data_IF_241942161131
#
_entry.id   IF_241942161131
#
_cell.length_a   1.000
_cell.length_b   1.000
_cell.length_c   1.000
_cell.angle_alpha   90.00
_cell.angle_beta   90.00
_cell.angle_gamma   90.00
#
_symmetry.space_group_name_H-M   'P 1'
#
loop_
_entity.id
_entity.type
_entity.pdbx_description
1 polymer ?
#
# COMPACT_ATOMS: atom_id res chain seq x y z
N UNK A 1 28.22 5.63 23.85
CA UNK A 1 26.99 4.76 24.05
C UNK A 1 27.45 3.13 23.32
N UNK A 2 28.30 2.29 24.01
CA UNK A 2 28.45 1.06 23.37
C UNK A 2 26.97 0.05 23.58
N UNK A 3 26.29 0.55 22.40
CA UNK A 3 25.04 -0.33 22.21
C UNK A 3 25.17 -1.77 22.72
N UNK A 4 24.55 -2.16 23.84
CA UNK A 4 23.95 -3.65 24.48
C UNK A 4 23.22 -3.99 23.25
N UNK A 5 24.15 -5.33 22.20
CA UNK A 5 23.29 -5.90 21.39
C UNK A 5 21.84 -6.87 21.86
N UNK A 6 20.65 -5.80 21.05
CA UNK A 6 19.90 -6.69 21.00
C UNK A 6 19.56 -7.86 20.84
N UNK A 7 18.77 -9.10 22.32
CA UNK A 7 18.74 -10.11 22.61
C UNK A 7 17.91 -10.77 21.10
N UNK A 8 18.35 -11.63 20.41
CA UNK A 8 17.56 -12.45 19.30
C UNK A 8 16.30 -13.06 19.44
N UNK A 9 16.66 -13.24 20.51
CA UNK A 9 14.69 -14.02 21.18
C UNK A 9 14.16 -13.03 21.14
N UNK A 10 14.66 -12.26 21.73
CA UNK A 10 13.38 -11.03 22.46
C UNK A 10 12.95 -10.26 21.06
N UNK A 11 14.04 -10.25 19.96
CA UNK A 11 13.45 -9.55 18.79
C UNK A 11 12.79 -10.99 18.05
N UNK A 12 12.22 -11.48 17.94
CA UNK A 12 11.58 -12.93 17.51
C UNK A 12 10.44 -13.15 18.47
N UNK A 13 10.38 -13.05 19.84
CA UNK A 13 9.20 -13.80 20.56
C UNK A 13 8.40 -12.29 20.79
N UNK A 14 9.00 -11.44 20.67
CA UNK A 14 8.13 -10.05 21.10
C UNK A 14 7.38 -9.07 20.17
N UNK A 15 6.35 -8.78 20.14
CA UNK A 15 5.39 -7.96 18.98
C UNK A 15 6.18 -6.69 19.31
N UNK A 16 7.71 -6.05 18.48
CA UNK A 16 7.63 -4.84 18.64
C UNK A 16 6.60 -3.53 18.86
N UNK A 17 6.97 -2.99 19.63
CA UNK A 17 6.03 -1.39 19.77
C UNK A 17 5.96 -1.07 18.44
N UNK A 18 6.51 -1.57 17.55
CA UNK A 18 6.46 -0.95 15.99
C UNK A 18 6.14 -2.38 15.58
N UNK A 19 4.71 -2.27 14.31
CA UNK A 19 4.48 -3.61 13.77
C UNK A 19 5.31 -3.17 12.25
N UNK A 20 5.47 -4.34 11.63
CA UNK A 20 6.40 -3.96 10.25
C UNK A 20 5.93 -2.99 8.71
N UNK A 21 4.72 -3.33 8.64
CA UNK A 21 4.13 -2.67 7.69
C UNK A 21 4.21 -1.17 8.30
N UNK A 22 4.02 -0.74 9.88
CA UNK A 22 4.04 0.73 9.85
C UNK A 22 5.89 1.27 10.11
N UNK A 23 6.57 -0.11 10.08
CA UNK A 23 8.06 0.61 9.64
C UNK A 23 8.28 0.96 8.30
N UNK A 24 7.30 0.00 7.09
CA UNK A 24 7.76 0.28 6.16
C UNK A 24 7.32 1.79 5.49
N UNK A 25 6.21 1.80 5.88
CA UNK A 25 5.31 3.36 5.82
C UNK A 25 6.13 4.26 6.30
N UNK A 26 6.62 4.19 7.43
CA UNK A 26 8.02 5.58 7.70
C UNK A 26 8.67 5.25 6.66
N UNK A 27 9.84 3.97 6.19
CA UNK A 27 10.68 4.40 5.05
C UNK A 27 10.19 4.78 3.73
N UNK A 28 8.94 4.64 3.71
CA UNK A 28 8.23 5.08 2.44
C UNK A 28 8.03 6.46 2.15
N UNK A 29 8.44 7.02 2.86
CA UNK A 29 8.71 8.83 2.75
C UNK A 29 10.23 8.80 2.57
N UNK A 30 10.57 8.36 2.90
CA UNK A 30 12.33 8.40 2.86
C UNK A 30 12.72 8.25 1.03
N UNK A 31 12.22 6.98 0.78
CA UNK A 31 11.96 6.62 -0.60
C UNK A 31 11.44 7.12 -1.94
N UNK A 32 10.84 8.24 -1.12
CA UNK A 32 9.50 8.86 -2.42
C UNK A 32 10.63 10.12 -1.96
N UNK A 33 11.43 10.52 -1.10
CA UNK A 33 11.71 11.87 -1.07
C UNK A 33 13.11 11.72 -2.12
N UNK A 34 13.80 10.45 -2.07
CA UNK A 34 15.11 10.02 -2.84
C UNK A 34 14.72 9.24 -4.16
N UNK A 35 13.90 9.54 -4.37
CA UNK A 35 12.92 8.53 -5.62
C UNK A 35 13.92 7.20 -5.94
N UNK A 36 13.43 6.63 -5.02
CA UNK A 36 14.35 5.15 -4.87
C UNK A 36 12.98 4.07 -4.70
N UNK A 37 11.34 4.53 -4.73
CA UNK A 37 10.52 4.08 -4.79
C UNK A 37 10.45 2.42 -5.78
N UNK A 38 11.52 2.58 -6.73
CA UNK A 38 11.13 1.34 -7.30
C UNK A 38 12.20 0.37 -6.95
N UNK A 39 13.33 0.92 -6.30
CA UNK A 39 13.86 -0.47 -4.93
C UNK A 39 13.11 -1.34 -3.89
N UNK A 40 12.05 -0.12 -3.37
CA UNK A 40 11.37 0.08 -2.31
C UNK A 40 11.21 -1.92 -1.65
N UNK A 41 10.43 -2.58 -2.77
CA UNK A 41 10.01 -3.77 -2.51
C UNK A 41 10.93 -4.72 -2.97
N UNK A 42 11.88 -4.38 -3.39
CA UNK A 42 13.23 -5.50 -3.82
C UNK A 42 13.91 -5.60 -2.56
N UNK A 43 13.73 -4.79 -1.59
CA UNK A 43 14.68 -4.45 -0.07
C UNK A 43 14.34 -5.94 0.53
N UNK A 44 12.66 -6.11 0.70
CA UNK A 44 11.76 -6.69 1.56
C UNK A 44 12.23 -6.71 3.07
N UNK A 45 13.09 -5.98 3.55
CA UNK A 45 13.72 -6.08 4.86
C UNK A 45 12.96 -6.34 5.91
N UNK A 46 12.03 -5.82 5.91
CA UNK A 46 11.10 -5.92 7.26
C UNK A 46 10.40 -7.28 7.39
N UNK A 47 10.26 -7.89 6.10
CA UNK A 47 9.75 -9.01 5.94
C UNK A 47 10.04 -10.38 5.13
N UNK A 48 11.68 -10.48 5.37
CA UNK A 48 12.20 -11.49 4.48
C UNK A 48 11.85 -13.23 5.36
N UNK A 49 11.25 -13.40 6.48
CA UNK A 49 11.58 -14.82 7.26
C UNK A 49 9.83 -14.79 6.66
N UNK A 50 8.81 -14.47 6.12
CA UNK A 50 7.68 -14.28 5.50
C UNK A 50 7.05 -14.25 4.47
N UNK A 51 8.04 -13.53 3.66
CA UNK A 51 7.83 -13.03 2.87
C UNK A 51 8.99 -13.22 1.29
N UNK A 52 9.02 -13.47 0.49
CA UNK A 52 10.05 -13.64 -0.67
C UNK A 52 9.61 -12.55 -1.68
N UNK A 53 10.59 -11.91 -2.39
CA UNK A 53 10.28 -11.11 -3.94
C UNK A 53 11.68 -11.14 -4.72
N UNK A 54 11.59 -12.20 -5.80
CA UNK A 54 12.30 -12.50 -6.65
C UNK A 54 12.10 -11.82 -7.96
N UNK A 55 13.53 -11.55 -8.61
CA UNK A 55 13.19 -11.05 -10.39
C UNK A 55 12.83 -12.08 -11.08
N UNK A 56 11.66 -12.24 -12.25
CA UNK A 56 11.35 -13.12 -13.36
C UNK A 56 11.34 -12.51 -14.03
N UNK A 57 11.52 -13.20 -15.60
CA UNK A 57 11.75 -12.77 -17.02
C UNK A 57 12.49 -11.69 -17.23
N UNK A 58 13.77 -12.30 -17.23
CA UNK A 58 14.93 -11.32 -17.12
C UNK A 58 14.97 -10.06 -16.74
N UNK A 59 14.19 -10.04 -15.02
CA UNK A 59 14.42 -8.66 -14.81
C UNK A 59 13.24 -7.57 -14.39
N UNK A 60 12.57 -8.15 -15.68
CA UNK A 60 10.97 -7.15 -16.04
C UNK A 60 9.95 -7.33 -15.10
N UNK A 61 10.13 -8.56 -14.28
CA UNK A 61 8.43 -8.22 -13.51
C UNK A 61 9.15 -8.84 -12.06
N UNK A 62 8.41 -9.18 -11.10
CA UNK A 62 8.54 -9.53 -9.88
C UNK A 62 7.39 -10.45 -9.44
N UNK A 63 7.64 -11.25 -8.79
CA UNK A 63 7.42 -12.52 -8.65
C UNK A 63 7.15 -12.02 -7.22
N UNK A 64 6.44 -12.11 -6.07
CA UNK A 64 6.08 -11.66 -4.27
C UNK A 64 5.52 -13.29 -3.93
N UNK A 65 5.66 -13.83 -3.35
CA UNK A 65 5.49 -14.85 -2.22
C UNK A 65 5.26 -14.45 -0.61
N UNK A 66 4.19 -14.93 -0.48
CA UNK A 66 3.69 -14.40 0.94
C UNK A 66 3.14 -15.08 1.84
N UNK A 67 3.70 -15.70 2.74
CA UNK A 67 3.12 -16.97 3.58
C UNK A 67 1.71 -16.41 3.93
N UNK A 68 1.22 -17.48 3.63
CA UNK A 68 -0.46 -17.83 4.05
C UNK A 68 -0.54 -18.78 5.36
N UNK A 69 -1.34 -19.11 6.19
CA UNK A 69 -1.68 -19.69 7.23
C UNK A 69 -2.92 -19.97 6.83
N UNK A 70 -3.03 -20.62 5.64
CA UNK A 70 -4.33 -21.48 5.28
C UNK A 70 -4.55 -22.55 5.84
N UNK A 71 -5.21 -22.55 7.04
CA UNK A 71 -5.38 -24.05 7.94
C UNK A 71 -6.73 -24.92 7.15
N UNK A 72 -7.12 -24.20 5.96
CA UNK A 72 -8.58 -24.23 5.89
C UNK A 72 -8.48 -25.22 4.42
N UNK A 73 -6.84 -25.81 3.93
CA UNK A 73 -6.89 -26.36 2.52
C UNK A 73 -7.76 -26.34 1.47
N UNK A 74 -8.50 -24.70 1.19
CA UNK A 74 -9.26 -24.82 0.20
C UNK A 74 -8.71 -23.82 -0.82
N UNK A 75 -8.82 -24.65 -1.93
CA UNK A 75 -7.97 -24.00 -3.51
C UNK A 75 -8.73 -23.01 -3.88
N UNK A 76 -9.25 -22.02 -3.38
CA UNK A 76 -10.50 -21.34 -3.87
C UNK A 76 -9.84 -19.82 -3.08
N UNK A 77 -9.99 -18.90 -3.93
CA UNK A 77 -9.71 -17.43 -3.63
C UNK A 77 -10.51 -16.94 -3.89
N UNK A 78 -11.17 -16.21 -2.97
CA UNK A 78 -12.44 -15.06 -2.96
C UNK A 78 -11.84 -13.77 -3.18
N UNK A 79 -12.38 -13.07 -4.15
CA UNK A 79 -11.96 -11.77 -4.44
C UNK A 79 -13.35 -10.84 -4.92
N UNK A 80 -13.34 -9.83 -3.96
CA UNK A 80 -14.27 -8.29 -3.83
C UNK A 80 -13.70 -7.54 -5.32
N UNK A 81 -14.45 -6.97 -5.78
CA UNK A 81 -14.17 -5.74 -6.83
C UNK A 81 -14.77 -4.86 -6.21
N UNK A 82 -14.74 -4.00 -5.34
CA UNK A 82 -15.11 -2.25 -4.91
C UNK A 82 -15.80 -1.81 -6.43
N UNK A 83 -17.05 -1.12 -6.50
CA UNK A 83 -17.38 -0.50 -7.44
C UNK A 83 -17.96 0.96 -7.06
N UNK A 84 -16.77 1.56 -6.42
CA UNK A 84 -17.05 2.89 -5.86
C UNK A 84 -16.85 3.60 -6.72
N UNK A 85 -17.62 5.20 -6.62
CA UNK A 85 -17.53 6.65 -7.62
C UNK A 85 -16.10 7.10 -7.22
N UNK A 86 -15.09 6.96 -7.94
CA UNK A 86 -13.80 8.26 -8.17
C UNK A 86 -14.24 9.38 -8.92
N UNK A 87 -14.50 10.52 -7.44
CA UNK A 87 -14.94 11.64 -8.36
C UNK A 87 -13.28 12.74 -8.83
N UNK A 88 -13.73 13.05 -10.12
CA UNK A 88 -12.60 13.89 -10.52
C UNK A 88 -12.26 14.92 -9.55
N UNK A 89 -13.10 15.76 -9.08
CA UNK A 89 -12.84 17.24 -7.82
C UNK A 89 -11.87 16.09 -7.10
N UNK A 90 -12.04 15.09 -6.52
CA UNK A 90 -11.02 14.45 -5.06
C UNK A 90 -9.46 14.53 -5.56
N UNK A 91 -9.12 13.97 -7.20
CA UNK A 91 -8.04 13.74 -7.63
C UNK A 91 -7.26 15.25 -7.73
N UNK A 92 -8.18 15.86 -8.50
CA UNK A 92 -7.94 17.50 -8.57
C UNK A 92 -7.07 18.13 -7.33
N UNK A 93 -8.23 17.92 -6.40
CA UNK A 93 -7.90 18.80 -5.18
C UNK A 93 -6.90 18.10 -4.50
N UNK A 94 -5.72 17.15 -4.83
CA UNK A 94 -5.52 16.13 -3.89
C UNK A 94 -4.18 16.66 -4.37
N UNK A 95 -3.83 17.22 -5.84
CA UNK A 95 -2.91 18.17 -6.46
C UNK A 95 -2.49 18.81 -5.84
N UNK A 96 -3.53 19.69 -5.29
CA UNK A 96 -3.37 21.60 -5.63
C UNK A 96 -2.88 21.70 -4.65
N UNK A 97 -2.01 22.75 -4.62
CA UNK A 97 -1.37 23.83 -3.09
C UNK A 97 -1.89 24.64 -2.56
N UNK A 98 -3.70 24.73 -3.05
CA UNK A 98 -4.53 25.69 -2.67
C UNK A 98 -5.46 24.75 -1.69
N UNK A 99 -5.94 23.36 -2.08
CA UNK A 99 -7.48 22.50 -1.38
C UNK A 99 -6.39 21.85 -0.86
N UNK A 100 -6.84 20.89 0.18
CA UNK A 100 -6.55 19.96 0.91
C UNK A 100 -7.57 18.97 0.29
N UNK A 101 -6.84 17.43 0.14
CA UNK A 101 -7.66 16.18 0.16
C UNK A 101 -9.26 16.30 0.53
N UNK A 102 -10.39 15.41 -0.55
CA UNK A 102 -11.21 15.22 0.64
C UNK A 102 -11.08 13.99 1.45
N UNK A 103 -11.39 14.34 2.38
CA UNK A 103 -11.44 13.36 3.90
C UNK A 103 -12.64 13.54 4.15
N UNK A 104 -13.90 13.87 3.63
CA UNK A 104 -15.15 13.90 4.51
C UNK A 104 -15.56 12.66 4.78
N UNK A 105 -16.14 12.48 6.15
CA UNK A 105 -16.42 12.05 6.99
C UNK A 105 -17.39 10.79 6.18
N UNK A 106 -18.23 11.38 5.27
CA UNK A 106 -19.17 10.76 3.98
C UNK A 106 -18.32 9.68 3.76
N UNK A 107 -17.33 10.24 2.91
CA UNK A 107 -16.11 9.06 1.97
C UNK A 107 -15.78 8.45 2.99
N UNK A 108 -15.30 8.54 4.20
CA UNK A 108 -14.99 7.70 4.98
C UNK A 108 -15.33 6.93 5.07
N UNK A 109 -16.82 7.03 5.78
CA UNK A 109 -17.64 5.63 5.76
C UNK A 109 -18.28 5.29 4.99
N UNK A 110 -18.30 5.29 3.43
CA UNK A 110 -18.21 4.59 2.47
C UNK A 110 -17.69 3.50 2.26
N UNK A 111 -15.74 4.15 2.40
CA UNK A 111 -14.83 3.43 2.72
C UNK A 111 -15.04 2.21 3.65
N UNK A 112 -15.57 2.82 4.78
CA UNK A 112 -15.46 1.88 5.82
C UNK A 112 -16.27 0.52 5.87
N UNK A 113 -17.62 1.28 4.69
CA UNK A 113 -19.06 -0.04 4.45
C UNK A 113 -17.83 -0.94 3.15
N UNK A 114 -17.59 -0.87 2.80
CA UNK A 114 -16.99 -1.39 1.47
C UNK A 114 -15.69 -2.69 2.26
N UNK A 115 -14.95 -2.06 3.48
CA UNK A 115 -14.22 -2.77 3.88
C UNK A 115 -14.69 -3.77 4.80
N UNK A 116 -15.45 -3.13 5.67
CA UNK A 116 -16.21 -4.42 6.55
C UNK A 116 -16.86 -5.13 5.87
N UNK A 117 -18.08 -5.21 4.61
CA UNK A 117 -18.49 -5.85 3.66
C UNK A 117 -17.69 -6.83 3.46
N UNK A 118 -16.51 -6.44 2.73
CA UNK A 118 -15.27 -7.75 2.01
C UNK A 118 -14.61 -8.44 3.47
N UNK A 119 -14.82 -8.04 4.76
CA UNK A 119 -14.47 -8.76 5.54
C UNK A 119 -15.63 -9.76 6.47
N UNK A 120 -16.79 -9.65 6.43
CA UNK A 120 -17.98 -9.98 6.73
C UNK A 120 -18.07 -11.22 5.58
N UNK A 121 -17.93 -11.02 4.04
CA UNK A 121 -17.63 -11.92 3.25
C UNK A 121 -16.57 -12.77 3.28
N UNK A 122 -15.77 -12.74 4.08
CA UNK A 122 -14.36 -13.64 4.29
C UNK A 122 -13.80 -13.34 2.82
N UNK A 123 -13.88 -12.46 2.34
CA UNK A 123 -13.02 -12.57 0.87
C UNK A 123 -11.24 -12.03 1.30
N UNK A 124 -10.90 -12.79 0.65
CA UNK A 124 -9.13 -13.20 0.52
C UNK A 124 -8.20 -11.52 0.07
N UNK A 125 -9.08 -10.93 -0.74
CA UNK A 125 -8.58 -10.00 -1.59
C UNK A 125 -9.50 -9.09 -2.40
N UNK A 126 -9.42 -7.81 -2.12
CA UNK A 126 -9.86 -6.82 -2.42
C UNK A 126 -9.49 -5.92 -2.83
N UNK A 127 -10.17 -5.33 -4.24
CA UNK A 127 -9.65 -4.15 -5.60
C UNK A 127 -10.44 -3.41 -5.18
N UNK A 128 -10.00 -2.31 -5.08
CA UNK A 128 -10.32 -1.07 -4.80
C UNK A 128 -10.19 -0.06 -6.61
N UNK A 129 -10.72 1.23 -6.99
CA UNK A 129 -10.15 1.72 -8.25
C UNK A 129 -9.11 2.59 -7.89
N UNK A 130 -8.49 3.10 -9.29
CA UNK A 130 -7.13 3.62 -9.16
C UNK A 130 -7.20 4.92 -8.27
N UNK A 131 -6.40 6.02 -8.28
CA UNK A 131 -6.74 7.43 -7.53
C UNK A 131 -7.86 7.69 -6.32
N UNK A 132 -8.26 6.45 -6.16
CA UNK A 132 -9.33 6.31 -4.85
C UNK A 132 -9.56 7.02 -3.94
N UNK A 133 -8.12 6.28 -3.14
CA UNK A 133 -7.72 6.27 -1.67
C UNK A 133 -6.83 7.58 -1.04
N UNK A 134 -7.22 8.43 -0.31
CA UNK A 134 -6.08 9.43 -0.08
C UNK A 134 -5.15 8.78 0.25
N UNK A 135 -3.71 10.07 0.48
CA UNK A 135 -2.82 9.71 0.80
C UNK A 135 -2.82 9.54 2.54
N UNK A 136 -3.26 10.20 2.92
CA UNK A 136 -3.47 10.11 4.56
C UNK A 136 -4.23 8.75 4.90
N UNK A 137 -4.55 8.43 4.22
CA UNK A 137 -5.63 6.96 4.76
C UNK A 137 -4.66 5.61 4.84
N UNK A 138 -3.47 6.01 4.34
CA UNK A 138 -2.96 4.37 3.52
C UNK A 138 -2.34 4.05 5.29
N UNK A 139 -2.14 4.53 5.99
CA UNK A 139 -1.68 3.99 7.73
C UNK A 139 -2.94 3.10 8.15
N UNK A 140 -4.01 3.55 8.10
CA UNK A 140 -5.06 3.05 8.23
C UNK A 140 -5.34 1.83 7.72
N UNK A 141 -5.32 2.01 6.09
CA UNK A 141 -5.72 0.51 5.22
C UNK A 141 -4.63 -0.15 5.41
N UNK A 142 -2.71 -0.22 5.92
CA UNK A 142 -2.37 -1.18 6.25
C UNK A 142 -2.78 -2.02 7.63
N UNK A 143 -2.67 -1.16 8.71
CA UNK A 143 -3.74 -1.72 9.79
C UNK A 143 -4.58 -2.58 9.45
N UNK A 144 -5.75 -2.20 8.36
CA UNK A 144 -6.84 -2.82 8.54
C UNK A 144 -6.81 -4.02 7.89
N UNK A 145 -5.60 -4.17 6.47
CA UNK A 145 -4.96 -5.49 5.97
C UNK A 145 -4.77 -6.32 7.07
N UNK A 146 -3.83 -5.94 8.23
CA UNK A 146 -3.09 -6.58 8.54
C UNK A 146 -3.75 -6.95 9.94
N UNK A 147 -4.37 -6.57 10.52
CA UNK A 147 -5.92 -6.72 11.41
C UNK A 147 -6.84 -8.51 11.05
N UNK A 148 -7.20 -7.66 9.72
CA UNK A 148 -8.13 -8.35 9.38
C UNK A 148 -8.19 -9.96 8.03
N UNK A 149 -6.31 -9.90 8.31
CA UNK A 149 -5.86 -10.72 6.98
C UNK A 149 -6.92 -10.67 5.79
N UNK A 150 -6.61 -9.44 5.00
CA UNK A 150 -7.65 -9.06 3.96
C UNK A 150 -6.24 -8.72 2.82
N UNK A 151 -5.88 -8.88 1.94
CA UNK A 151 -5.23 -8.00 0.84
C UNK A 151 -6.00 -7.12 0.12
N UNK A 152 -5.23 -5.91 -0.04
CA UNK A 152 -5.76 -4.62 -0.55
C UNK A 152 -5.15 -4.32 -1.19
N UNK A 153 -5.78 -4.15 -2.81
CA UNK A 153 -4.99 -3.76 -4.19
C UNK A 153 -5.36 -2.34 -4.22
N UNK A 154 -5.23 -1.00 -4.49
CA UNK A 154 -5.44 0.48 -4.79
C UNK A 154 -4.92 1.06 -5.05
N UNK A 155 -5.60 2.16 -5.57
CA UNK A 155 -4.57 3.38 -6.24
C UNK A 155 -4.62 4.26 -5.25
N UNK A 156 -4.03 5.18 -4.99
CA UNK A 156 -3.77 6.55 -4.26
C UNK A 156 -3.86 7.31 -4.99
N UNK A 157 -4.88 8.50 -4.40
CA UNK A 157 -4.84 9.42 -4.72
C UNK A 157 -3.17 10.18 -5.54
N UNK A 158 -2.89 10.89 -6.41
CA UNK A 158 -1.73 11.39 -6.50
C UNK A 158 -1.09 11.82 -5.38
N UNK A 159 0.01 11.61 -4.94
CA UNK A 159 0.99 12.21 -4.00
C UNK A 159 1.61 13.09 -4.53
N UNK A 160 1.78 14.27 -4.46
CA UNK A 160 2.86 15.31 -4.82
C UNK A 160 4.18 15.70 -3.98
N UNK A 161 4.61 15.59 -3.97
CA UNK A 161 6.46 15.87 -3.69
C UNK A 161 7.27 16.67 -4.83
N UNK A 162 8.02 17.30 -4.10
CA UNK A 162 8.65 18.27 -5.12
C UNK A 162 8.11 19.04 -6.41
N UNK A 163 7.16 19.20 -6.16
CA UNK A 163 6.13 19.36 -8.07
C UNK A 163 5.84 18.00 -8.98
N UNK A 164 6.18 17.08 -8.34
CA UNK A 164 6.29 15.67 -8.75
C UNK A 164 4.35 14.85 -8.36
N UNK A 165 3.93 14.89 -9.44
CA UNK A 165 2.77 14.16 -8.98
C UNK A 165 3.27 12.32 -9.23
N UNK A 166 2.76 11.85 -8.18
CA UNK A 166 3.09 10.44 -8.00
C UNK A 166 1.75 9.63 -7.96
N UNK A 167 1.77 8.96 -8.99
CA UNK A 167 0.23 8.04 -9.05
C UNK A 167 0.82 6.65 -8.94
N UNK A 168 0.36 6.25 -7.41
CA UNK A 168 1.08 4.86 -6.89
C UNK A 168 -0.15 4.04 -6.67
N UNK A 169 0.38 2.61 -7.55
CA UNK A 169 -0.44 1.48 -6.87
C UNK A 169 -0.15 0.69 -5.66
N UNK A 170 -1.37 0.58 -4.74
CA UNK A 170 -0.31 -0.18 -3.51
C UNK A 170 -1.55 -1.76 -3.50
N UNK A 171 -0.20 -2.63 -2.92
CA UNK A 171 -0.67 -3.73 -2.88
C UNK A 171 -0.06 -3.97 -1.55
N UNK A 172 -1.50 -4.17 -0.26
CA UNK A 172 -1.12 -5.22 1.28
C UNK A 172 -1.35 -6.30 1.10
N UNK A 173 -0.17 -6.99 1.43
CA UNK A 173 0.09 -8.64 1.50
C UNK A 173 -0.30 -8.78 2.99
N UNK A 174 -1.47 -9.20 3.53
CA UNK A 174 -1.15 -9.85 4.71
C UNK A 174 -0.46 -10.94 4.98
N UNK A 175 0.07 -11.85 6.14
CA UNK A 175 0.50 -12.62 6.19
C UNK A 175 0.31 -12.99 7.62
N UNK A 176 0.59 -14.04 8.97
CA UNK A 176 0.50 -14.64 10.14
C UNK A 176 1.94 -15.35 10.06
N UNK A 177 2.44 -14.79 11.00
CA UNK A 177 4.12 -15.26 11.18
C UNK A 177 3.54 -16.40 11.91
N UNK A 178 5.28 -17.38 11.73
CA UNK A 178 5.27 -18.83 12.72
C UNK A 178 4.80 -18.60 14.19
N UNK A 179 5.24 -17.56 14.79
CA UNK A 179 4.53 -16.60 16.08
C UNK A 179 3.43 -16.46 16.08
N UNK A 180 2.04 -16.45 15.62
CA UNK A 180 0.80 -15.96 15.19
C UNK A 180 0.90 -14.47 15.55
N UNK A 181 1.73 -13.92 15.08
CA UNK A 181 2.10 -12.40 14.72
C UNK A 181 1.47 -11.98 13.45
N UNK A 182 0.32 -11.11 13.56
CA UNK A 182 -0.56 -10.68 11.98
C UNK A 182 0.75 -9.62 11.49
N UNK A 183 1.31 -9.47 10.55
CA UNK A 183 1.60 -8.52 9.73
C UNK A 183 0.90 -8.38 8.20
N UNK A 184 1.69 -7.48 7.29
CA UNK A 184 1.54 -7.03 5.72
C UNK A 184 2.75 -6.43 5.24
N UNK A 185 2.77 -7.02 4.44
CA UNK A 185 4.05 -6.52 3.45
C UNK A 185 3.20 -5.78 2.56
N UNK A 186 3.59 -4.48 2.29
CA UNK A 186 3.37 -3.27 1.54
C UNK A 186 4.73 -2.84 0.61
N UNK A 187 3.74 -3.37 -0.82
CA UNK A 187 4.27 -3.07 -2.30
C UNK A 187 3.34 -1.87 -2.56
N UNK A 188 4.37 -0.71 -3.39
CA UNK A 188 4.07 0.28 -3.69
C UNK A 188 4.89 0.25 -5.06
N UNK A 189 3.96 0.55 -6.34
CA UNK A 189 4.63 0.48 -7.83
C UNK A 189 3.77 2.05 -8.32
N UNK A 190 4.87 3.02 -8.81
CA UNK A 190 4.66 3.93 -9.77
C UNK A 190 3.96 3.42 -11.00
N UNK A 191 2.93 4.08 -11.21
CA UNK A 191 2.04 4.05 -13.29
C UNK A 191 3.38 5.06 -14.09
N UNK A 192 4.15 4.21 -14.61
CA UNK A 192 4.83 4.88 -15.85
C UNK A 192 4.26 5.59 -16.86
N UNK A 193 2.73 5.16 -17.30
CA UNK A 193 1.91 5.77 -18.35
C UNK A 193 0.87 6.41 -17.70
N UNK A 194 0.94 7.36 -18.08
CA UNK A 194 -0.23 8.09 -17.77
C UNK A 194 -1.54 8.54 -18.73
N UNK A 195 -2.51 8.77 -18.38
CA UNK A 195 -3.64 9.06 -19.27
C UNK A 195 -3.06 10.38 -20.25
N UNK A 196 -3.40 10.85 -21.17
CA UNK A 196 -3.42 12.03 -21.71
C UNK A 196 -4.21 13.02 -20.96
N UNK A 197 -5.83 12.55 -20.49
CA UNK A 197 -6.39 13.44 -20.17
C UNK A 197 -5.91 13.92 -18.41
N UNK A 198 -4.90 12.76 -17.86
CA UNK A 198 -4.17 12.85 -16.72
C UNK A 198 -3.26 14.04 -16.73
N UNK A 199 -1.81 13.74 -17.84
CA UNK A 199 -1.30 14.41 -18.14
C UNK A 199 -1.46 16.31 -18.33
N UNK A 200 -2.78 16.80 -19.11
CA UNK A 200 -3.13 17.85 -19.66
C UNK A 200 -3.57 18.26 -17.89
N UNK A 201 -4.13 17.61 -17.14
CA UNK A 201 -4.54 18.16 -15.76
C UNK A 201 -3.02 18.80 -15.10
N UNK A 202 -2.29 17.64 -15.06
CA UNK A 202 -1.31 17.90 -14.00
C UNK A 202 0.11 19.10 -14.42
N UNK A 203 -0.30 19.29 -15.62
CA UNK A 203 0.89 20.40 -16.01
C UNK A 203 -0.08 21.63 -16.29
N UNK A 204 -1.54 21.51 -16.43
CA UNK A 204 -2.11 22.61 -15.56
C UNK A 204 -1.97 23.06 -14.35
N UNK A 205 -1.41 22.32 -13.63
CA UNK A 205 -0.96 22.42 -11.91
C UNK A 205 0.55 22.75 -12.26
N UNK A 206 1.07 23.29 -13.12
CA UNK A 206 2.76 22.80 -12.96
C UNK A 206 3.00 21.74 -12.45
N UNK A 207 2.88 20.40 -12.26
CA UNK A 207 3.34 19.50 -12.02
C UNK A 207 3.76 18.54 -12.89
N UNK A 208 5.10 17.95 -12.48
CA UNK A 208 5.84 16.90 -13.53
C UNK A 208 5.48 15.62 -13.25
N UNK A 209 5.10 14.46 -14.25
CA UNK A 209 5.34 13.52 -13.29
C UNK A 209 6.92 12.58 -13.62
N UNK A 210 6.76 11.42 -13.72
CA UNK A 210 7.94 10.52 -13.64
C UNK A 210 8.52 10.49 -15.46
N UNK A 211 7.89 10.96 -16.59
CA UNK A 211 8.56 11.08 -17.90
C UNK A 211 8.80 12.18 -17.73
N UNK A 212 8.97 13.43 -17.12
CA UNK A 212 8.82 15.03 -17.64
C UNK A 212 10.15 15.65 -16.66
#
# INVERSE_FOLDING_TARGET
MHGIPLDNDKLNKTPRYIHADEKQLFDLIDALHTRKLHKFTHENKHHLKNCSVTKIKDNKALEIKVGIDDRSGNDTIKVALANMRVERRNIESACRKDQSPNLSYERQRNLYRILNSATEENVQILLLPELSIPVSWLPFMAAHSRRKQISLIFGLEHWVINEHAYNILVEMLPYTSNFKHKSSMLVFRVKNHYAPSEITMLNSLRLKNILS
#
